data_IF_619818814601
#
_entry.id   IF_619818814601
#
_cell.length_a   1.000
_cell.length_b   1.000
_cell.length_c   1.000
_cell.angle_alpha   90.00
_cell.angle_beta   90.00
_cell.angle_gamma   90.00
#
_symmetry.space_group_name_H-M   'P 1'
#
loop_
_entity.id
_entity.type
_entity.pdbx_description
1 polymer ?
#
# COMPACT_ATOMS: atom_id res chain seq x y z
N UNK A 1 -15.02 -1.27 -3.33
CA UNK A 1 -15.35 -1.30 -1.85
C UNK A 1 -16.08 0.68 -1.66
N UNK A 2 -16.64 0.70 -1.56
CA UNK A 2 -17.20 2.06 -1.04
C UNK A 2 -17.48 2.31 0.57
N UNK A 3 -16.46 3.41 1.03
CA UNK A 3 -16.65 3.61 2.54
C UNK A 3 -17.79 4.89 3.09
N UNK A 4 -18.91 4.78 3.28
CA UNK A 4 -19.68 6.09 3.60
C UNK A 4 -19.45 6.38 4.82
N UNK A 5 -19.74 8.06 5.02
CA UNK A 5 -19.26 9.02 5.84
C UNK A 5 -20.32 8.45 7.22
N UNK A 6 -21.40 8.00 7.14
CA UNK A 6 -22.66 7.62 7.88
C UNK A 6 -21.73 5.99 8.28
N UNK A 7 -20.88 5.29 7.98
CA UNK A 7 -20.00 4.28 8.51
C UNK A 7 -20.73 2.75 7.83
N UNK A 8 -19.82 1.77 7.93
CA UNK A 8 -19.85 0.39 7.49
C UNK A 8 -19.27 0.74 5.81
N UNK A 9 -19.58 -0.53 5.17
CA UNK A 9 -18.88 -0.26 4.05
C UNK A 9 -19.78 -1.85 2.90
N UNK A 10 -19.58 -0.94 1.83
CA UNK A 10 -20.42 -1.49 0.34
C UNK A 10 -19.44 -2.00 -0.55
N UNK A 11 -20.22 -3.17 -1.23
CA UNK A 11 -19.63 -3.56 -2.40
C UNK A 11 -20.56 -2.98 -3.32
N UNK A 12 -19.39 -2.05 -4.05
CA UNK A 12 -20.14 -1.32 -5.54
C UNK A 12 -19.68 -1.93 -6.74
N UNK A 13 -20.66 -2.40 -8.13
CA UNK A 13 -20.50 -2.62 -9.03
C UNK A 13 -20.45 -0.85 -9.89
N UNK A 14 -19.21 -1.00 -10.37
CA UNK A 14 -19.19 0.22 -11.52
C UNK A 14 -19.19 0.27 -12.49
N UNK A 15 -19.29 -0.61 -13.17
CA UNK A 15 -19.95 -0.94 -14.75
C UNK A 15 -21.54 -1.18 -14.15
N UNK A 16 -22.36 -1.99 -13.45
CA UNK A 16 -23.85 -1.89 -13.31
C UNK A 16 -23.94 -0.25 -12.61
N UNK A 17 -23.54 0.15 -11.67
CA UNK A 17 -23.71 1.56 -11.19
C UNK A 17 -24.89 1.19 -9.81
N UNK A 18 -24.62 -0.16 -9.49
CA UNK A 18 -25.50 -0.68 -8.51
C UNK A 18 -24.94 -1.33 -7.41
N UNK A 19 -25.32 -1.35 -6.17
CA UNK A 19 -24.83 -1.41 -4.91
C UNK A 19 -24.90 -3.17 -4.67
N UNK A 20 -24.23 -4.13 -4.51
CA UNK A 20 -23.90 -5.66 -4.15
C UNK A 20 -24.41 -6.05 -3.09
N UNK A 21 -23.83 -5.65 -1.98
CA UNK A 21 -23.74 -6.19 -0.62
C UNK A 21 -23.34 -5.06 0.28
N UNK A 22 -23.89 -4.78 1.74
CA UNK A 22 -23.28 -4.51 2.49
C UNK A 22 -22.34 -5.69 3.34
N UNK A 23 -21.16 -5.10 3.82
CA UNK A 23 -20.28 -6.12 4.46
C UNK A 23 -20.21 -6.01 5.79
N UNK A 24 -20.48 -5.09 6.89
CA UNK A 24 -20.75 -4.87 8.36
C UNK A 24 -20.64 -3.14 8.37
N UNK A 25 -21.06 -3.14 9.54
CA UNK A 25 -21.11 -2.11 10.26
C UNK A 25 -19.83 -1.96 10.67
N UNK A 26 -18.94 -0.74 10.30
CA UNK A 26 -17.26 -0.07 10.73
C UNK A 26 -17.71 0.83 11.18
N UNK A 27 -18.87 1.64 11.91
CA UNK A 27 -18.94 2.87 12.44
C UNK A 27 -17.45 2.76 13.08
N UNK A 28 -17.15 4.09 13.59
CA UNK A 28 -16.21 4.65 14.27
C UNK A 28 -14.75 4.03 14.02
N UNK A 29 -14.54 3.00 13.18
CA UNK A 29 -13.37 2.08 12.71
C UNK A 29 -13.03 3.17 11.09
N UNK A 30 -11.46 3.36 11.21
CA UNK A 30 -10.64 3.96 9.58
C UNK A 30 -10.00 2.41 9.11
N UNK A 31 -10.52 2.50 7.93
CA UNK A 31 -9.86 1.23 6.90
C UNK A 31 -8.59 1.69 6.58
N UNK A 32 -7.72 0.42 6.63
CA UNK A 32 -6.37 0.74 6.05
C UNK A 32 -5.60 0.02 5.20
N UNK A 33 -6.09 -1.07 4.74
CA UNK A 33 -5.82 -2.01 3.48
C UNK A 33 -7.20 -3.33 3.43
N UNK A 34 -6.78 -4.03 2.59
CA UNK A 34 -6.96 -5.60 2.19
C UNK A 34 -6.35 -6.29 1.64
N UNK A 35 -6.89 -7.17 1.81
CA UNK A 35 -6.12 -8.87 0.73
C UNK A 35 -6.81 -9.23 0.78
N UNK A 36 -7.47 -10.09 -0.21
CA UNK A 36 -8.87 -10.73 -0.74
C UNK A 36 -10.23 -10.72 0.05
N UNK A 37 -10.66 -11.54 0.65
CA UNK A 37 -11.38 -11.07 2.14
C UNK A 37 -11.55 -10.37 3.00
N UNK A 38 -10.03 -10.31 3.22
CA UNK A 38 -9.95 -9.40 5.02
C UNK A 38 -9.89 -7.94 4.60
N UNK A 39 -10.02 -7.47 6.06
CA UNK A 39 -9.77 -5.89 5.89
C UNK A 39 -8.98 -5.73 7.16
N UNK A 40 -8.24 -4.95 6.80
CA UNK A 40 -7.28 -4.24 8.42
C UNK A 40 -7.97 -2.68 8.70
N UNK A 41 -8.31 -2.95 10.28
CA UNK A 41 -9.19 -1.83 10.56
C UNK A 41 -8.17 -1.24 11.70
N UNK A 42 -8.92 0.18 11.91
CA UNK A 42 -8.23 0.72 13.14
C UNK A 42 -9.24 1.20 14.06
N UNK A 43 -9.82 0.99 14.93
CA UNK A 43 -10.93 1.51 15.91
C UNK A 43 -10.56 3.00 16.44
N UNK A 44 -11.66 3.30 17.28
CA UNK A 44 -11.48 4.65 17.91
C UNK A 44 -10.39 4.79 19.21
N UNK A 45 -10.48 3.36 19.85
CA UNK A 45 -9.58 3.22 20.97
C UNK A 45 -8.30 3.06 20.25
N UNK A 46 -7.88 3.09 18.76
CA UNK A 46 -6.37 3.16 18.59
C UNK A 46 -5.90 1.59 18.44
N UNK A 47 -6.98 0.54 18.45
CA UNK A 47 -6.90 -0.96 18.40
C UNK A 47 -6.66 -1.27 16.78
N UNK A 48 -5.75 -2.22 16.42
CA UNK A 48 -5.78 -2.68 15.11
C UNK A 48 -5.97 -3.98 15.44
N UNK A 49 -7.32 -4.56 14.01
CA UNK A 49 -7.45 -5.99 13.97
C UNK A 49 -8.31 -6.41 12.29
N UNK A 50 -7.85 -7.18 11.99
CA UNK A 50 -8.16 -8.05 10.83
C UNK A 50 -9.34 -8.31 10.96
N UNK A 51 -10.57 -8.41 9.83
CA UNK A 51 -11.71 -8.84 9.58
C UNK A 51 -11.69 -9.56 8.43
N UNK A 52 -12.29 -10.63 8.54
CA UNK A 52 -13.02 -11.29 7.10
C UNK A 52 -14.13 -10.38 6.55
N UNK A 53 -14.54 -10.23 5.48
CA UNK A 53 -15.64 -9.24 5.17
C UNK A 53 -17.31 -9.97 5.07
N UNK A 54 -16.85 -11.25 4.93
CA UNK A 54 -17.92 -12.44 4.76
C UNK A 54 -18.29 -12.94 5.75
N UNK A 55 -17.23 -13.40 6.66
CA UNK A 55 -17.45 -14.26 7.73
C UNK A 55 -17.35 -14.04 8.79
N UNK A 56 -17.28 -12.26 9.34
CA UNK A 56 -17.31 -11.47 10.52
C UNK A 56 -16.25 -12.18 11.44
N UNK A 57 -15.13 -13.46 10.67
CA UNK A 57 -13.88 -13.52 11.96
C UNK A 57 -13.43 -12.52 12.52
N UNK A 58 -12.83 -12.24 13.70
CA UNK A 58 -12.19 -10.88 13.59
C UNK A 58 -10.73 -11.42 14.69
N UNK A 59 -9.79 -11.13 14.11
CA UNK A 59 -7.91 -11.21 14.65
C UNK A 59 -7.99 -10.15 15.29
N UNK A 60 -7.63 -9.95 16.55
CA UNK A 60 -6.68 -9.03 16.92
C UNK A 60 -5.72 -8.71 16.94
N UNK A 61 -4.86 -8.05 16.57
CA UNK A 61 -3.16 -7.45 16.20
C UNK A 61 -3.01 -7.16 17.89
N UNK A 62 -1.28 -7.02 17.74
CA UNK A 62 -1.03 -6.35 19.19
C UNK A 62 -1.15 -5.02 19.05
N UNK A 63 -1.13 -3.98 20.57
CA UNK A 63 -0.91 -2.60 20.51
C UNK A 63 -0.23 -1.73 19.50
N UNK A 64 -0.47 -1.03 19.00
CA UNK A 64 0.65 0.30 18.49
C UNK A 64 1.62 -0.02 19.30
N UNK A 65 1.64 0.55 20.48
CA UNK A 65 2.42 0.07 21.76
C UNK A 65 3.26 -0.75 21.86
N UNK A 66 3.47 -2.14 21.19
CA UNK A 66 3.72 -3.31 21.30
C UNK A 66 5.05 -3.43 20.81
N UNK A 67 5.26 -2.87 20.53
CA UNK A 67 7.01 -2.55 19.56
C UNK A 67 8.25 -3.20 20.86
N UNK A 68 9.30 -4.87 20.23
CA UNK A 68 9.75 -4.84 21.23
C UNK A 68 10.96 -4.55 19.99
N UNK A 69 11.62 -3.65 20.88
CA UNK A 69 13.02 -2.84 20.47
C UNK A 69 13.88 -2.33 21.38
N UNK A 70 14.85 -2.32 21.85
CA UNK A 70 16.25 -2.15 22.23
C UNK A 70 16.36 -0.52 22.08
N UNK A 71 15.92 -0.31 20.89
CA UNK A 71 16.46 0.84 20.55
C UNK A 71 15.30 1.91 20.09
N UNK A 72 14.14 1.05 20.58
CA UNK A 72 12.86 2.46 19.81
C UNK A 72 11.24 2.00 21.03
N UNK A 73 10.82 2.97 21.14
CA UNK A 73 9.35 3.11 22.35
C UNK A 73 8.44 3.33 21.80
N UNK A 74 7.08 2.94 21.64
CA UNK A 74 6.17 3.90 21.00
C UNK A 74 5.32 3.93 22.62
N UNK A 75 4.96 4.90 23.00
CA UNK A 75 3.68 5.14 23.93
C UNK A 75 2.99 5.88 23.76
N UNK A 76 1.79 5.36 23.75
CA UNK A 76 0.33 6.33 24.02
C UNK A 76 0.39 7.57 25.55
N UNK A 77 -0.10 8.42 25.03
CA UNK A 77 0.16 9.60 25.85
C UNK A 77 -1.28 10.59 25.87
N UNK A 78 -2.09 10.24 25.00
CA UNK A 78 -3.97 10.65 25.24
C UNK A 78 -4.48 10.07 24.20
N UNK A 79 -5.55 10.53 24.29
CA UNK A 79 -6.68 10.07 22.94
C UNK A 79 -6.10 10.14 21.85
N UNK A 80 -5.93 8.82 21.17
CA UNK A 80 -5.60 8.68 20.09
C UNK A 80 -3.58 9.58 19.43
N UNK A 81 -3.34 9.53 20.30
CA UNK A 81 -1.76 10.22 20.58
C UNK A 81 -0.43 9.57 20.72
N UNK A 82 -0.01 9.59 19.96
CA UNK A 82 1.77 9.06 20.33
C UNK A 82 2.78 9.56 20.87
N UNK A 83 3.71 9.16 21.49
CA UNK A 83 5.17 9.24 20.73
C UNK A 83 6.14 8.06 20.58
N UNK A 84 6.87 8.22 19.87
CA UNK A 84 8.07 7.39 19.37
C UNK A 84 9.47 7.83 20.01
N UNK A 85 9.98 7.30 20.43
CA UNK A 85 11.31 7.44 21.68
C UNK A 85 12.23 6.69 20.83
N UNK A 86 13.43 6.83 20.55
CA UNK A 86 14.59 5.92 20.13
C UNK A 86 15.62 6.87 20.51
N UNK A 87 16.98 5.83 20.38
CA UNK A 87 18.47 6.39 21.32
C UNK A 87 18.95 8.15 21.05
N UNK A 88 17.95 8.53 20.05
CA UNK A 88 18.76 10.03 19.52
C UNK A 88 17.33 11.07 19.36
N UNK A 89 16.05 10.31 19.29
CA UNK A 89 15.29 11.39 18.98
C UNK A 89 14.22 10.95 20.08
N UNK A 90 12.85 11.94 20.10
CA UNK A 90 11.88 12.05 20.17
C UNK A 90 10.32 12.20 19.61
N UNK A 91 9.69 11.68 18.95
CA UNK A 91 8.37 12.35 17.96
C UNK A 91 7.52 12.16 18.31
N UNK A 92 6.67 13.34 18.68
CA UNK A 92 5.67 13.76 19.39
C UNK A 92 4.12 14.14 18.70
N UNK A 93 4.51 14.35 17.52
CA UNK A 93 3.42 14.30 16.42
C UNK A 93 2.43 13.77 16.11
N UNK A 94 2.98 12.37 16.51
CA UNK A 94 1.74 10.79 16.27
C UNK A 94 0.53 10.94 16.81
N UNK A 95 -0.36 10.40 15.54
CA UNK A 95 -1.69 9.93 16.03
C UNK A 95 -2.57 9.24 15.46
N UNK A 96 -3.04 8.52 15.69
CA UNK A 96 -4.14 7.26 15.39
C UNK A 96 -4.60 7.70 13.84
N UNK A 97 -4.96 8.86 13.76
CA UNK A 97 -5.25 9.35 12.24
C UNK A 97 -4.37 9.37 10.76
N UNK A 98 -3.15 9.56 11.01
CA UNK A 98 -1.78 9.35 10.34
C UNK A 98 -1.36 7.84 10.18
N UNK A 99 -1.86 7.06 10.91
CA UNK A 99 -1.73 5.82 10.83
C UNK A 99 -1.94 5.22 9.37
N UNK A 100 -1.09 4.42 8.69
CA UNK A 100 -1.05 3.38 7.13
C UNK A 100 -1.06 2.42 7.63
N UNK A 101 -1.38 1.55 6.60
CA UNK A 101 -1.47 -0.01 6.92
C UNK A 101 -1.25 -1.19 5.71
N UNK A 102 -0.20 -1.76 5.37
CA UNK A 102 -0.47 -3.14 4.26
C UNK A 102 -1.17 -4.63 5.28
N UNK A 103 -1.63 -5.39 4.42
CA UNK A 103 -2.16 -6.00 4.63
C UNK A 103 -1.93 -7.36 3.65
N UNK A 104 -1.33 -8.63 3.98
CA UNK A 104 -0.92 -9.59 3.40
C UNK A 104 -2.12 -10.83 3.80
N UNK A 105 -2.73 -11.49 3.45
CA UNK A 105 -3.53 -12.11 3.58
C UNK A 105 -3.16 -13.94 2.55
N UNK A 106 -2.69 -15.15 3.17
CA UNK A 106 -2.68 -16.66 2.65
C UNK A 106 -3.90 -16.92 1.90
N UNK A 107 -3.84 -17.65 0.70
CA UNK A 107 -5.37 -17.94 0.24
C UNK A 107 -6.25 -18.98 1.02
N UNK A 108 -5.40 -19.63 1.95
CA UNK A 108 -5.82 -20.49 3.58
C UNK A 108 -6.82 -19.55 4.36
N UNK A 109 -6.14 -18.26 4.28
CA UNK A 109 -6.92 -17.50 5.54
C UNK A 109 -5.70 -17.83 6.56
N UNK A 110 -4.83 -18.47 6.99
CA UNK A 110 -4.21 -19.39 8.20
C UNK A 110 -3.39 -17.81 9.07
N UNK A 111 -2.60 -17.89 7.46
CA UNK A 111 -1.23 -17.05 7.50
C UNK A 111 -1.39 -15.66 7.51
N UNK A 112 -1.38 -14.20 7.99
CA UNK A 112 -1.50 -13.06 7.54
C UNK A 112 0.64 -12.29 7.79
N UNK A 113 0.44 -11.78 6.98
CA UNK A 113 1.30 -9.99 7.55
C UNK A 113 1.10 -8.53 7.73
N UNK A 114 1.01 -7.93 8.34
CA UNK A 114 0.66 -6.83 8.93
C UNK A 114 1.69 -5.68 8.94
N UNK A 115 2.04 -4.81 8.01
CA UNK A 115 2.55 -3.79 8.22
C UNK A 115 1.65 -2.29 8.70
N UNK A 116 2.17 -1.84 9.45
CA UNK A 116 1.94 -0.30 9.98
C UNK A 116 2.87 0.89 10.44
N UNK A 117 2.57 1.91 9.64
CA UNK A 117 3.66 3.05 10.04
C UNK A 117 2.54 4.37 10.39
N UNK A 118 3.27 5.49 11.28
CA UNK A 118 2.65 6.82 11.30
C UNK A 118 3.51 7.50 9.97
N UNK A 119 2.77 7.64 8.99
CA UNK A 119 2.55 8.62 8.15
C UNK A 119 2.84 10.11 8.03
N UNK A 120 3.70 10.64 8.59
CA UNK A 120 4.49 11.77 8.45
C UNK A 120 5.04 12.55 7.16
N UNK A 121 5.36 13.98 7.12
CA UNK A 121 5.93 14.05 6.02
C UNK A 121 7.52 14.41 6.44
N UNK A 122 8.38 13.42 5.94
CA UNK A 122 9.94 13.27 6.55
C UNK A 122 10.33 12.28 7.45
N UNK A 123 8.97 12.03 7.49
CA UNK A 123 9.27 11.06 8.85
C UNK A 123 8.46 9.52 9.09
N UNK A 124 9.19 8.75 8.65
CA UNK A 124 8.29 7.28 8.57
C UNK A 124 8.82 6.44 9.57
N UNK A 125 8.11 5.90 10.10
CA UNK A 125 8.64 4.71 11.50
C UNK A 125 7.14 4.19 11.50
N UNK A 126 7.98 2.35 10.88
CA UNK A 126 7.36 1.13 10.21
C UNK A 126 7.10 0.07 11.14
N UNK A 127 6.01 -1.01 11.45
CA UNK A 127 6.15 -1.83 12.16
C UNK A 127 5.97 -2.91 11.53
N UNK A 128 6.24 -4.21 11.93
CA UNK A 128 5.18 -5.43 11.32
C UNK A 128 4.74 -6.39 11.92
N UNK A 129 4.11 -7.05 12.04
CA UNK A 129 3.52 -8.53 12.60
C UNK A 129 2.85 -9.41 11.77
N UNK A 130 3.35 -10.50 12.28
CA UNK A 130 2.60 -12.06 11.67
C UNK A 130 1.51 -12.76 12.51
N UNK A 131 0.73 -13.96 11.85
CA UNK A 131 0.51 -15.05 12.33
C UNK A 131 1.29 -15.47 13.57
N UNK A 132 0.71 -15.48 14.75
CA UNK A 132 1.52 -15.89 16.07
C UNK A 132 2.37 -14.99 16.89
N UNK A 133 2.46 -14.05 15.96
CA UNK A 133 3.20 -12.63 16.61
C UNK A 133 3.19 -12.11 17.91
N UNK A 134 3.04 -11.86 19.13
CA UNK A 134 2.99 -11.44 19.86
C UNK A 134 3.23 -9.60 20.37
N UNK A 135 4.14 -9.17 19.49
CA UNK A 135 4.25 -7.79 19.69
C UNK A 135 4.84 -7.50 18.55
N UNK A 136 4.73 -5.80 17.54
CA UNK A 136 5.28 -5.67 16.43
C UNK A 136 6.82 -6.03 16.47
N UNK A 137 7.42 -6.13 15.00
CA UNK A 137 8.91 -5.93 15.39
C UNK A 137 9.22 -4.36 14.11
N UNK A 138 10.50 -3.62 14.63
CA UNK A 138 10.27 -2.18 14.48
C UNK A 138 11.21 -2.63 12.93
N UNK A 139 10.76 -1.96 11.75
CA UNK A 139 11.52 -1.52 10.97
C UNK A 139 12.45 -0.30 10.68
N UNK A 140 13.54 -0.02 11.33
CA UNK A 140 14.18 1.18 10.85
C UNK A 140 14.41 1.39 9.75
N UNK A 141 13.58 2.99 9.32
CA UNK A 141 13.64 3.46 8.34
C UNK A 141 14.72 4.67 8.91
N UNK A 142 15.72 4.32 8.18
CA UNK A 142 17.08 5.77 7.80
C UNK A 142 17.77 6.27 8.90
N UNK A 143 18.66 5.40 9.41
CA UNK A 143 19.80 5.37 10.19
C UNK A 143 21.27 5.72 9.60
N UNK A 144 21.49 5.91 8.36
CA UNK A 144 22.88 6.30 7.49
C UNK A 144 23.01 7.82 6.89
N UNK A 145 23.57 8.64 7.61
CA UNK A 145 23.86 9.89 6.81
C UNK A 145 24.29 10.11 5.74
N UNK A 146 25.19 8.90 5.20
CA UNK A 146 25.81 8.53 3.83
C UNK A 146 25.22 8.06 2.94
N UNK A 147 24.11 7.66 2.74
CA UNK A 147 23.25 6.95 1.75
C UNK A 147 22.04 7.81 1.42
N UNK A 148 21.94 8.94 0.72
CA UNK A 148 21.18 10.67 0.30
C UNK A 148 20.13 9.63 -0.73
N UNK A 149 20.30 8.67 -1.51
CA UNK A 149 19.77 7.77 -2.24
C UNK A 149 18.68 7.35 -1.31
N UNK A 150 18.42 6.54 0.08
CA UNK A 150 17.62 5.94 0.53
C UNK A 150 16.62 6.88 0.98
N UNK A 151 17.00 8.38 0.86
CA UNK A 151 15.75 9.51 1.51
C UNK A 151 14.41 9.73 1.05
N UNK A 152 13.78 9.45 1.87
CA UNK A 152 12.19 9.83 1.95
C UNK A 152 11.73 8.61 1.30
N UNK A 153 10.53 7.96 2.41
CA UNK A 153 9.62 6.79 1.91
C UNK A 153 8.35 7.40 0.54
N UNK A 154 8.49 6.58 -0.46
CA UNK A 154 7.81 7.33 -0.92
C UNK A 154 6.50 6.82 -1.06
N UNK A 155 6.69 5.07 -1.24
CA UNK A 155 5.47 3.91 -1.83
C UNK A 155 5.74 2.83 -1.18
N UNK A 156 5.18 1.94 -0.95
CA UNK A 156 5.71 0.80 -0.23
C UNK A 156 4.11 -0.09 -0.34
N UNK A 157 4.85 -1.28 -1.53
CA UNK A 157 3.95 -2.54 -1.37
C UNK A 157 3.95 -3.83 -0.37
N UNK A 158 3.14 -4.56 -0.09
CA UNK A 158 3.30 -5.98 0.15
C UNK A 158 2.79 -6.93 -0.85
N UNK A 159 3.63 -7.30 -1.06
CA UNK A 159 3.33 -8.49 -1.54
C UNK A 159 4.57 -10.69 -1.16
N UNK A 160 3.01 -11.34 -0.59
CA UNK A 160 3.33 -12.00 -0.13
C UNK A 160 4.20 -11.75 1.46
N UNK A 161 4.97 -12.48 2.00
CA UNK A 161 5.57 -12.03 2.88
C UNK A 161 7.00 -11.35 2.43
N UNK A 162 6.40 -10.54 1.48
CA UNK A 162 8.00 -9.26 1.09
C UNK A 162 7.30 -7.73 1.08
N UNK A 163 8.39 -7.19 1.18
CA UNK A 163 8.21 -5.64 1.48
C UNK A 163 8.65 -5.10 0.82
N UNK A 164 8.53 -4.17 -0.35
CA UNK A 164 9.04 -3.80 -1.20
C UNK A 164 8.87 -2.30 -1.20
N UNK A 165 9.81 -1.32 -0.75
CA UNK A 165 9.80 0.12 -0.37
C UNK A 165 10.87 0.86 -1.27
N UNK A 166 9.80 2.08 -1.54
CA UNK A 166 10.16 3.02 -2.57
C UNK A 166 10.78 4.25 -2.22
N UNK A 167 11.66 4.81 -2.24
CA UNK A 167 11.70 6.62 -2.22
C UNK A 167 11.68 7.37 -3.29
N UNK A 168 11.82 8.27 -2.56
CA UNK A 168 11.76 9.52 -3.22
C UNK A 168 12.62 9.85 -4.51
N UNK A 169 13.38 9.40 -4.11
CA UNK A 169 14.45 9.60 -5.74
C UNK A 169 14.63 7.52 -6.42
N UNK A 170 13.55 7.17 -6.21
CA UNK A 170 12.91 5.97 -7.01
C UNK A 170 14.10 4.84 -6.87
N UNK A 171 14.55 4.51 -5.81
CA UNK A 171 15.32 3.62 -4.99
C UNK A 171 14.55 2.61 -4.71
N UNK A 172 14.63 0.77 -4.53
CA UNK A 172 13.65 0.20 -4.49
C UNK A 172 14.29 -0.64 -3.51
N UNK A 173 13.98 -0.59 -2.22
CA UNK A 173 14.56 -1.69 -1.26
C UNK A 173 13.55 -3.18 -1.13
N UNK A 174 14.12 -4.06 -0.36
CA UNK A 174 13.09 -5.63 -0.75
C UNK A 174 13.58 -6.01 0.76
N UNK A 175 12.72 -6.06 1.26
CA UNK A 175 12.82 -6.70 2.63
C UNK A 175 11.95 -8.14 2.81
N UNK A 176 12.27 -9.43 3.50
CA UNK A 176 11.74 -10.56 3.55
C UNK A 176 11.13 -10.25 4.83
N UNK A 177 9.73 -10.72 4.92
CA UNK A 177 9.38 -10.29 6.69
C UNK A 177 8.96 -11.74 6.94
N UNK A 178 9.54 -13.27 6.59
CA UNK A 178 9.01 -14.57 6.33
C UNK A 178 10.02 -15.29 7.73
N UNK A 179 11.17 -14.82 8.47
CA UNK A 179 11.75 -15.00 9.31
C UNK A 179 11.06 -15.22 10.68
N UNK A 180 11.69 -15.54 11.79
CA UNK A 180 11.08 -15.84 13.18
C UNK A 180 10.82 -14.17 13.44
N UNK A 181 9.63 -13.99 14.64
CA UNK A 181 9.65 -12.67 14.88
C UNK A 181 10.86 -11.97 15.51
N UNK A 182 10.87 -10.65 15.32
CA UNK A 182 12.06 -10.07 15.59
C UNK A 182 13.09 -9.66 14.65
N UNK A 183 13.03 -10.68 13.49
CA UNK A 183 13.84 -10.72 12.39
C UNK A 183 12.92 -10.62 10.99
N UNK A 184 13.67 -9.78 10.24
CA UNK A 184 14.20 -9.54 9.14
C UNK A 184 14.84 -10.01 7.93
N UNK A 185 14.77 -10.19 6.83
CA UNK A 185 16.24 -10.30 6.07
C UNK A 185 16.24 -9.06 5.09
N UNK A 186 17.12 -8.14 4.73
CA UNK A 186 17.14 -7.25 3.69
C UNK A 186 17.73 -8.00 2.35
N UNK A 187 16.44 -8.19 0.99
CA UNK A 187 17.05 -9.14 0.12
C UNK A 187 18.03 -8.08 -0.52
N UNK A 188 18.11 -6.89 -0.48
CA UNK A 188 18.78 -6.21 -1.37
C UNK A 188 19.98 -5.86 -0.94
N UNK A 189 20.25 -6.75 0.21
CA UNK A 189 21.93 -6.72 1.24
C UNK A 189 22.48 -5.13 1.48
N UNK A 190 21.52 -4.31 1.70
CA UNK A 190 21.68 -2.70 2.27
C UNK A 190 22.15 -1.89 1.10
N UNK A 191 21.94 -2.52 -0.50
CA UNK A 191 22.32 -1.41 -1.51
C UNK A 191 20.84 -1.56 -2.73
N UNK A 192 19.78 -0.88 -2.32
CA UNK A 192 18.52 -0.71 -3.05
C UNK A 192 18.92 -0.87 -5.04
N UNK A 193 17.98 -1.02 -5.44
CA UNK A 193 18.26 -0.66 -7.17
C UNK A 193 17.49 0.21 -7.34
N UNK A 194 17.81 1.22 -8.14
CA UNK A 194 17.04 2.18 -8.83
C UNK A 194 16.33 1.94 -10.21
N UNK A 195 15.11 2.41 -10.23
CA UNK A 195 14.18 2.31 -11.03
C UNK A 195 13.69 3.99 -11.48
N UNK A 196 15.02 4.21 -12.68
CA UNK A 196 14.85 5.83 -13.06
C UNK A 196 14.80 5.68 -14.19
N UNK A 197 13.32 6.06 -14.60
CA UNK A 197 12.95 6.66 -16.20
C UNK A 197 13.49 7.60 -16.91
N UNK A 198 13.66 8.33 -18.26
CA UNK A 198 13.81 9.14 -18.39
C UNK A 198 12.98 10.46 -18.47
N UNK A 199 11.69 10.16 -17.96
CA UNK A 199 10.55 11.00 -17.80
C UNK A 199 10.66 11.32 -16.06
N UNK A 200 11.14 12.59 -15.79
CA UNK A 200 10.39 12.70 -14.33
C UNK A 200 9.56 13.26 -13.88
N UNK A 201 8.07 12.56 -14.08
CA UNK A 201 6.98 12.51 -14.33
C UNK A 201 7.21 13.09 -12.70
N UNK A 202 5.65 14.22 -12.12
CA UNK A 202 5.68 14.22 -10.81
C UNK A 202 4.87 13.41 -10.23
N UNK A 203 4.64 12.08 -10.59
CA UNK A 203 3.24 10.92 -10.57
C UNK A 203 4.07 9.88 -10.54
N UNK A 204 4.82 9.06 -9.53
CA UNK A 204 5.43 7.63 -9.84
C UNK A 204 4.90 6.68 -8.95
N UNK A 205 4.75 5.58 -9.14
CA UNK A 205 4.62 4.43 -7.74
C UNK A 205 4.89 3.27 -8.88
N UNK A 206 5.35 2.29 -7.44
CA UNK A 206 6.06 1.09 -7.81
C UNK A 206 4.94 -0.37 -7.69
N UNK A 207 4.78 -1.12 -8.50
CA UNK A 207 4.12 -2.46 -8.53
C UNK A 207 4.44 -3.77 -8.31
N UNK A 208 4.06 -4.73 -7.46
CA UNK A 208 4.68 -6.31 -7.96
C UNK A 208 3.26 -6.96 -8.83
N UNK A 209 4.69 -7.42 -9.86
CA UNK A 209 3.87 -8.57 -10.55
C UNK A 209 3.59 -9.89 -10.54
N UNK A 210 2.25 -10.91 -10.51
CA UNK A 210 2.35 -11.65 -10.24
C UNK A 210 3.48 -12.64 -10.12
N UNK A 211 4.59 -12.97 -10.88
CA UNK A 211 5.68 -13.09 -11.09
C UNK A 211 6.78 -12.59 -10.15
N UNK A 212 6.51 -11.84 -9.30
CA UNK A 212 7.52 -11.21 -8.54
C UNK A 212 8.37 -10.12 -9.01
N UNK A 213 7.99 -9.47 -10.27
CA UNK A 213 9.08 -8.63 -10.62
C UNK A 213 8.58 -7.23 -10.29
N UNK A 214 9.81 -5.83 -10.11
CA UNK A 214 9.27 -4.71 -10.09
C UNK A 214 8.84 -3.94 -11.01
N UNK A 215 7.26 -3.13 -10.85
CA UNK A 215 7.24 -1.96 -12.40
C UNK A 215 7.20 -0.98 -11.70
N UNK A 216 8.10 -0.13 -12.28
CA UNK A 216 7.65 1.58 -11.87
C UNK A 216 6.86 2.26 -12.78
N UNK A 217 5.71 2.73 -12.13
CA UNK A 217 4.27 3.02 -13.29
C UNK A 217 4.42 5.12 -13.13
N UNK A 218 4.32 5.43 -14.03
CA UNK A 218 3.97 6.70 -13.91
C UNK A 218 3.36 7.29 -14.49
N UNK A 219 2.79 8.56 -14.10
CA UNK A 219 1.44 8.83 -14.60
C UNK A 219 1.73 10.44 -14.56
N UNK A 220 0.55 11.33 -14.87
CA UNK A 220 0.30 12.68 -15.20
C UNK A 220 -0.44 12.85 -13.57
N UNK A 221 0.33 13.51 -12.77
CA UNK A 221 0.23 14.33 -11.37
C UNK A 221 -1.65 14.77 -11.00
N UNK A 222 -1.86 15.52 -12.19
CA UNK A 222 -3.27 16.09 -12.09
C UNK A 222 -4.27 14.92 -12.49
N UNK A 223 -4.46 14.72 -13.64
CA UNK A 223 -5.97 13.86 -13.94
C UNK A 223 -5.61 11.91 -14.48
N UNK A 224 -4.35 11.78 -13.66
CA UNK A 224 -4.00 10.35 -14.66
C UNK A 224 -4.49 9.80 -15.67
N UNK A 225 -4.73 10.85 -16.75
CA UNK A 225 -5.18 10.19 -18.11
C UNK A 225 -4.00 9.60 -18.90
N UNK A 226 -2.53 10.06 -18.48
CA UNK A 226 -1.98 8.84 -19.11
C UNK A 226 -0.99 7.53 -18.44
N UNK A 227 -0.69 6.69 -18.13
CA UNK A 227 -0.01 6.21 -17.73
C UNK A 227 1.30 5.22 -18.48
N UNK A 228 2.54 5.36 -17.98
CA UNK A 228 3.92 4.73 -18.67
C UNK A 228 4.49 3.45 -17.49
N UNK A 229 4.34 2.07 -17.99
CA UNK A 229 5.09 1.20 -17.33
C UNK A 229 6.87 0.83 -17.56
N UNK A 230 7.33 1.15 -16.69
CA UNK A 230 9.07 0.60 -16.82
C UNK A 230 9.06 -1.11 -16.06
N UNK A 231 10.37 -1.46 -16.67
CA UNK A 231 10.73 -2.95 -15.95
C UNK A 231 12.85 -2.24 -15.83
N UNK A 232 12.77 -3.04 -14.37
CA UNK A 232 14.07 -3.23 -14.22
C UNK A 232 15.03 -3.96 -15.58
N UNK A 233 15.98 -2.88 -15.97
CA UNK A 233 16.64 -3.34 -17.29
C UNK A 233 18.05 -4.12 -16.29
N UNK A 234 18.06 -5.63 -16.70
CA UNK A 234 18.92 -6.17 -15.69
C UNK A 234 20.70 -5.79 -16.71
N UNK A 235 20.91 -5.21 -17.72
CA UNK A 235 22.31 -4.64 -18.03
C UNK A 235 22.58 -3.64 -17.78
N UNK A 236 22.20 -3.07 -16.80
CA UNK A 236 22.78 -1.68 -16.03
C UNK A 236 23.20 -2.18 -14.36
N UNK A 237 24.22 -2.20 -14.51
CA UNK A 237 24.21 -2.85 -12.82
C UNK A 237 24.75 -1.42 -11.68
N UNK A 238 25.38 -0.87 -13.15
CA UNK A 238 25.67 0.50 -11.94
C UNK A 238 25.07 2.06 -12.92
N UNK A 239 24.13 2.31 -12.73
CA UNK A 239 23.77 3.84 -13.40
C UNK A 239 24.44 4.78 -13.14
N UNK A 240 24.87 5.23 -13.90
CA UNK A 240 25.68 6.68 -13.64
C UNK A 240 24.40 8.16 -13.24
N UNK A 241 24.66 9.16 -12.50
CA UNK A 241 23.69 9.88 -12.14
C UNK A 241 22.57 10.23 -13.15
N UNK A 242 22.79 9.95 -14.12
CA UNK A 242 21.57 10.43 -15.62
C UNK A 242 21.39 9.31 -16.45
N UNK A 243 22.03 8.01 -15.99
CA UNK A 243 21.33 7.14 -16.63
C UNK A 243 20.01 6.54 -16.39
N UNK A 244 19.24 6.11 -17.33
CA UNK A 244 18.25 5.68 -17.32
C UNK A 244 18.03 4.00 -16.75
N UNK A 245 17.71 3.12 -15.79
CA UNK A 245 17.62 2.11 -15.31
C UNK A 245 16.62 1.23 -15.45
N UNK A 246 15.60 1.48 -16.24
CA UNK A 246 14.39 0.87 -16.82
C UNK A 246 14.32 0.95 -18.11
N UNK A 247 13.29 0.02 -18.56
CA UNK A 247 12.59 -0.22 -19.88
C UNK A 247 11.62 -0.17 -19.79
N UNK A 248 11.14 0.88 -20.98
CA UNK A 248 9.43 0.83 -21.01
C UNK A 248 8.76 -0.15 -21.57
N UNK A 249 7.82 -0.67 -21.22
CA UNK A 249 6.58 -1.55 -21.32
C UNK A 249 5.31 -1.31 -21.78
N UNK A 250 5.05 -1.79 -22.67
CA UNK A 250 3.47 -1.49 -23.37
C UNK A 250 2.33 -2.20 -22.49
N UNK A 251 2.57 -2.92 -22.00
CA UNK A 251 1.68 -4.41 -21.73
C UNK A 251 1.85 -4.78 -20.49
N UNK A 252 0.67 -5.37 -20.08
CA UNK A 252 0.93 -6.61 -18.68
C UNK A 252 0.89 -7.77 -18.66
N UNK A 253 1.11 -7.94 -20.02
CA UNK A 253 1.42 -9.45 -20.44
C UNK A 253 -0.14 -10.24 -20.27
N UNK A 254 -1.07 -9.51 -20.20
CA UNK A 254 -2.73 -10.33 -19.69
C UNK A 254 -2.71 -10.63 -18.29
N UNK A 255 -1.87 -9.73 -17.61
CA UNK A 255 -3.08 -9.28 -16.48
C UNK A 255 -3.23 -7.89 -16.27
N UNK A 256 -3.71 -7.25 -14.94
CA UNK A 256 -4.00 -6.36 -14.69
C UNK A 256 -3.48 -5.64 -13.35
N UNK A 257 -2.98 -4.31 -13.57
CA UNK A 257 -2.60 -3.75 -12.51
C UNK A 257 -3.92 -2.85 -11.57
N UNK A 258 -3.88 -3.53 -10.28
CA UNK A 258 -4.42 -2.97 -8.66
C UNK A 258 -3.85 -2.20 -8.41
N UNK A 259 -3.73 -0.61 -8.79
CA UNK A 259 -2.84 0.49 -8.41
C UNK A 259 -2.54 0.47 -7.08
N UNK A 260 -3.62 1.08 -6.49
CA UNK A 260 -3.95 1.20 -4.99
C UNK A 260 -3.19 0.33 -4.31
N UNK A 261 -3.55 -1.13 -4.43
CA UNK A 261 -2.81 -2.46 -3.62
C UNK A 261 -1.26 -2.86 -4.37
N UNK A 262 -0.90 -1.75 -5.45
CA UNK A 262 0.43 -2.14 -5.95
C UNK A 262 0.90 -3.97 -6.38
N UNK A 263 -0.10 -4.02 -6.98
CA UNK A 263 0.07 -5.65 -7.73
C UNK A 263 -0.37 -5.88 -8.94
N UNK A 264 -0.11 -6.61 -9.44
CA UNK A 264 -1.09 -7.08 -10.62
C UNK A 264 -1.39 -8.54 -10.55
N UNK A 265 -2.73 -8.55 -11.20
CA UNK A 265 -3.22 -10.03 -10.97
C UNK A 265 -3.79 -10.60 -12.22
N UNK A 266 -4.18 -11.69 -12.76
CA UNK A 266 -4.25 -12.33 -13.71
C UNK A 266 -5.62 -11.71 -15.02
N UNK A 267 -5.96 -10.95 -15.95
CA UNK A 267 -6.84 -10.81 -16.48
C UNK A 267 -8.02 -12.04 -16.23
N UNK A 268 -8.90 -11.50 -15.93
CA UNK A 268 -10.28 -12.60 -15.63
C UNK A 268 -11.52 -11.96 -15.65
N UNK A 269 -11.93 -12.56 -17.30
CA UNK A 269 -13.50 -12.68 -17.74
C UNK A 269 -14.55 -13.02 -16.66
N UNK A 270 -14.74 -13.71 -16.06
CA UNK A 270 -15.45 -14.11 -14.99
C UNK A 270 -15.69 -12.94 -13.73
N UNK A 271 -14.33 -12.69 -13.55
CA UNK A 271 -14.40 -11.26 -12.76
C UNK A 271 -14.83 -9.82 -13.12
N UNK A 272 -14.77 -9.60 -14.49
CA UNK A 272 -14.52 -8.22 -15.11
C UNK A 272 -13.78 -8.05 -15.04
N UNK A 273 -12.30 -8.22 -14.99
CA UNK A 273 -10.82 -8.11 -15.21
C UNK A 273 -9.92 -7.86 -16.07
N UNK A 274 -10.10 -6.58 -17.03
CA UNK A 274 -9.76 -6.74 -18.19
C UNK A 274 -8.30 -6.40 -18.48
N UNK A 275 -7.62 -7.30 -19.29
CA UNK A 275 -5.82 -7.22 -19.46
C UNK A 275 -5.47 -6.04 -19.83
N UNK A 276 -3.88 -5.70 -19.39
CA UNK A 276 -3.13 -4.56 -19.95
C UNK A 276 -4.67 -3.38 -19.35
N UNK A 277 -5.07 -3.19 -18.22
CA UNK A 277 -6.11 -2.07 -17.81
C UNK A 277 -5.11 -1.88 -15.77
N UNK A 278 -5.37 -1.19 -15.47
CA UNK A 278 -4.40 -0.19 -14.49
C UNK A 278 -6.27 0.17 -13.77
N UNK A 279 -6.18 -0.66 -12.84
CA UNK A 279 -7.50 -0.36 -11.96
C UNK A 279 -7.05 0.69 -11.19
N UNK A 280 -7.09 2.11 -10.71
CA UNK A 280 -7.22 2.76 -9.28
C UNK A 280 -7.99 3.52 -9.33
N UNK A 281 -7.91 4.44 -7.97
CA UNK A 281 -8.78 5.59 -7.42
C UNK A 281 -8.10 6.56 -7.80
N UNK A 282 -8.52 7.81 -7.26
CA UNK A 282 -8.04 9.22 -7.29
C UNK A 282 -6.96 9.14 -5.70
N UNK A 283 -7.43 8.51 -5.17
CA UNK A 283 -7.11 8.46 -3.36
C UNK A 283 -5.63 8.33 -2.88
N UNK A 284 -5.18 9.28 -2.17
CA UNK A 284 -3.90 9.48 -1.64
C UNK A 284 -2.60 8.39 -1.65
N UNK A 285 -1.44 9.17 -2.24
CA UNK A 285 -0.24 8.57 -1.43
C UNK A 285 -0.10 9.26 -0.70
N UNK A 286 1.28 8.37 0.04
CA UNK A 286 1.76 8.84 1.30
C UNK A 286 1.94 10.28 1.37
N UNK A 287 2.12 11.13 2.21
CA UNK A 287 2.33 12.27 2.65
C UNK A 287 2.13 13.95 1.18
N UNK A 288 0.53 13.38 0.52
CA UNK A 288 0.16 14.36 0.06
C UNK A 288 -1.17 15.15 0.67
N UNK A 289 -1.11 15.80 0.91
CA UNK A 289 -1.81 17.46 1.67
C UNK A 289 -3.13 17.66 1.39
N UNK A 290 -3.87 17.23 0.00
CA UNK A 290 -4.98 17.06 -0.74
C UNK A 290 -6.05 16.01 -0.70
N UNK A 291 -7.25 15.70 -0.72
CA UNK A 291 -8.17 14.84 -1.19
C UNK A 291 -8.09 15.39 -2.94
N UNK A 292 -7.50 15.10 -3.30
CA UNK A 292 -8.61 14.99 -4.94
C UNK A 292 -9.81 14.70 -5.14
N UNK A 293 -10.61 15.32 -5.39
CA UNK A 293 -12.52 14.50 -5.95
C UNK A 293 -11.84 12.62 -6.10
N UNK A 294 -12.84 12.20 -4.72
CA UNK A 294 -12.96 10.52 -5.04
C UNK A 294 -13.17 10.24 -6.25
N UNK A 295 -12.62 9.29 -7.53
CA UNK A 295 -12.80 8.77 -8.83
C UNK A 295 -12.52 7.32 -8.55
N UNK A 296 -13.64 6.79 -9.28
CA UNK A 296 -12.90 4.68 -9.71
C UNK A 296 -12.71 4.94 -10.86
N UNK A 297 -11.10 4.45 -11.65
CA UNK A 297 -11.03 4.56 -12.75
C UNK A 297 -10.75 3.42 -13.03
N UNK A 298 -10.60 3.80 -14.20
CA UNK A 298 -9.85 1.77 -15.35
C UNK A 298 -9.28 2.98 -16.34
N UNK A 299 -7.50 2.70 -16.51
CA UNK A 299 -7.29 3.10 -17.41
C UNK A 299 -6.84 1.40 -18.55
N UNK A 300 -6.83 1.83 -19.82
CA UNK A 300 -6.56 0.53 -20.85
C UNK A 300 -5.08 1.08 -21.42
N UNK A 301 -3.84 0.19 -21.41
CA UNK A 301 -2.96 0.78 -21.92
C UNK A 301 -2.79 0.36 -23.15
N UNK A 302 -3.42 -0.64 -23.97
CA UNK A 302 -3.63 -1.12 -25.18
C UNK A 302 -4.02 -0.21 -26.01
N UNK A 303 -5.46 0.52 -25.46
CA UNK A 303 -6.52 1.14 -26.02
C UNK A 303 -6.18 2.67 -26.02
N UNK A 304 -5.20 3.16 -24.79
CA UNK A 304 -5.29 4.48 -24.17
C UNK A 304 -6.35 4.91 -24.19
N UNK A 305 -7.57 4.27 -23.44
CA UNK A 305 -8.64 5.17 -22.70
C UNK A 305 -8.88 5.18 -21.61
N UNK A 306 -9.62 6.25 -20.67
CA UNK A 306 -9.46 6.29 -19.66
C UNK A 306 -11.31 6.49 -19.07
N UNK A 307 -11.89 5.18 -18.35
CA UNK A 307 -12.99 4.80 -17.92
C UNK A 307 -13.00 5.49 -16.61
N UNK A 308 -14.06 6.63 -15.86
CA UNK A 308 -14.51 7.07 -15.06
C UNK A 308 -15.93 6.44 -14.79
N UNK A 309 -15.93 5.94 -13.40
CA UNK A 309 -17.42 5.10 -13.08
C UNK A 309 -17.86 6.39 -12.50
N UNK A 310 -18.86 7.03 -12.73
CA UNK A 310 -19.72 8.30 -12.52
C UNK A 310 -20.17 8.19 -10.96
N UNK A 311 -20.74 9.38 -10.54
CA UNK A 311 -21.63 9.80 -9.48
C UNK A 311 -21.19 9.39 -7.98
N UNK A 312 -19.52 9.07 -7.45
CA UNK A 312 -19.50 9.23 -5.87
C UNK A 312 -19.44 10.26 -5.49
N UNK A 313 -19.56 11.27 -5.88
CA UNK A 313 -19.70 12.48 -5.06
C UNK A 313 -21.15 12.95 -4.80
N UNK A 314 -21.96 12.49 -5.65
CA UNK A 314 -23.65 12.13 -4.66
C UNK A 314 -23.54 11.35 -3.47
N UNK A 315 -22.75 10.36 -3.34
CA UNK A 315 -22.48 9.58 -2.15
C UNK A 315 -21.71 9.95 -1.38
N UNK A 316 -22.20 10.09 -0.35
CA UNK A 316 -21.26 10.89 0.99
C UNK A 316 -20.26 9.58 1.68
N UNK A 317 -19.05 10.06 0.84
CA UNK A 317 -18.63 8.62 0.92
C UNK A 317 -16.95 9.51 1.65
N UNK A 318 -16.44 8.69 2.45
CA UNK A 318 -14.84 8.82 2.92
C UNK A 318 -13.78 8.56 2.03
N UNK A 319 -13.96 7.06 1.28
CA UNK A 319 -13.01 6.12 0.96
C UNK A 319 -13.76 5.83 -0.03
N UNK A 320 -12.94 4.74 -1.18
CA UNK A 320 -12.92 3.97 -1.85
C UNK A 320 -12.15 3.30 -2.47
N UNK A 321 -12.27 2.40 -2.33
CA UNK A 321 -11.01 1.00 -3.00
C UNK A 321 -11.47 -0.46 -3.91
N UNK A 322 -10.68 -0.53 -4.94
CA UNK A 322 -10.25 -1.76 -5.47
C UNK A 322 -10.59 -3.30 -4.60
N UNK A 323 -11.62 -4.15 -4.59
CA UNK A 323 -11.75 -4.99 -4.02
C UNK A 323 -11.66 -6.33 -5.16
N UNK A 324 -10.91 -7.28 -4.27
CA UNK A 324 -10.66 -8.78 -5.32
C UNK A 324 -10.89 -9.61 -4.18
N UNK A 325 -11.99 -10.54 -4.43
CA UNK A 325 -12.15 -11.38 -3.13
C UNK A 325 -11.36 -12.65 -3.26
N UNK A 326 -10.81 -13.37 -2.57
CA UNK A 326 -10.22 -14.76 -2.19
C UNK A 326 -11.20 -15.73 -3.22
N UNK A 327 -10.79 -16.30 -4.21
CA UNK A 327 -11.84 -17.01 -5.15
C UNK A 327 -12.40 -18.03 -3.71
N UNK A 328 -14.24 -17.97 -4.21
CA UNK A 328 -15.12 -18.83 -3.27
C UNK A 328 -14.74 -20.40 -4.26
#
# INVERSE_FOLDING_TARGET
MLFPKDGGCVLYNPKEGTFQRKLGDFSGCRFLANSGNWLLLLDSGSNLYIVDAFSEKKIRLPSLESIDSADCIVKCVGDRKFIRQDSDSIFSDLSADVVRGLLWVSESGKEYVVVWLFDLPGHSYMSFCKNGDTHYTDIPLFHHQDLHWLDGLSEMVLWGTRLYLSTNRRYVRVLDLSGPQGFFKDITDGIPFPMLSADMSCDSSIAVTTSGQVLLVESDPCNRTCFRLYKKNPDIENPDLFGHTVTEVDSLNGEALLLDLGYTVPANKALGIEPDSIYFTRHYRPCQCASPDLDICVFNLATKSLDRYPDLDKMDLIDARWFLPSGN
#
